data_IF_232983869405
#
_entry.id   IF_232983869405
#
_cell.length_a   1.000
_cell.length_b   1.000
_cell.length_c   1.000
_cell.angle_alpha   90.00
_cell.angle_beta   90.00
_cell.angle_gamma   90.00
#
_symmetry.space_group_name_H-M   'P 1'
#
loop_
_entity.id
_entity.type
_entity.pdbx_description
1 polymer ?
#
# COMPACT_ATOMS: atom_id res chain seq x y z
N UNK A 1 -24.94 0.76 13.58
CA UNK A 1 -25.93 1.55 12.75
C UNK A 1 -26.98 2.48 13.41
N UNK A 2 -27.25 3.50 13.20
CA UNK A 2 -28.61 3.71 13.44
C UNK A 2 -29.57 3.75 12.42
N UNK A 3 -30.87 3.92 12.82
CA UNK A 3 -31.83 3.68 11.65
C UNK A 3 -31.74 4.11 10.53
N UNK A 4 -31.70 5.55 10.55
CA UNK A 4 -31.13 6.72 9.45
C UNK A 4 -29.85 6.75 8.91
N UNK A 5 -28.82 5.86 9.30
CA UNK A 5 -27.54 5.86 7.98
C UNK A 5 -27.96 4.28 7.70
N UNK A 6 -28.68 2.81 8.31
CA UNK A 6 -29.29 2.20 7.53
C UNK A 6 -30.00 2.52 6.41
N UNK A 7 -30.84 3.40 6.30
CA UNK A 7 -31.80 4.17 5.23
C UNK A 7 -30.61 4.73 4.09
N UNK A 8 -29.65 5.47 4.59
CA UNK A 8 -28.76 6.06 3.71
C UNK A 8 -28.57 4.90 3.21
N UNK A 9 -27.54 4.22 3.75
CA UNK A 9 -26.61 2.70 3.25
C UNK A 9 -27.81 2.15 2.30
N UNK A 10 -28.56 2.14 2.15
CA UNK A 10 -29.64 1.12 1.50
C UNK A 10 -29.94 2.11 0.58
N UNK A 11 -30.34 3.05 0.41
CA UNK A 11 -30.19 4.35 -0.20
C UNK A 11 -29.40 4.58 -1.80
N UNK A 12 -28.23 4.83 -1.08
CA UNK A 12 -26.71 4.26 -1.77
C UNK A 12 -26.47 3.07 -2.29
N UNK A 13 -27.06 2.16 -1.84
CA UNK A 13 -26.59 1.21 -2.37
C UNK A 13 -27.61 0.60 -3.98
N UNK A 14 -28.84 1.14 -4.01
CA UNK A 14 -29.40 1.11 -4.82
C UNK A 14 -29.18 1.87 -6.06
N UNK A 15 -28.93 2.98 -5.54
CA UNK A 15 -28.70 3.96 -6.96
C UNK A 15 -27.12 3.31 -7.54
N UNK A 16 -26.01 2.80 -6.58
CA UNK A 16 -25.19 1.81 -7.12
C UNK A 16 -25.68 0.99 -8.23
N UNK A 17 -26.33 0.34 -7.62
CA UNK A 17 -26.83 -0.84 -8.36
C UNK A 17 -27.65 -0.34 -9.53
N UNK A 18 -28.42 0.37 -9.45
CA UNK A 18 -28.83 1.12 -10.86
C UNK A 18 -28.00 1.75 -11.92
N UNK A 19 -26.98 2.21 -11.23
CA UNK A 19 -25.70 2.57 -11.98
C UNK A 19 -25.15 1.47 -12.76
N UNK A 20 -25.21 -0.04 -12.29
CA UNK A 20 -24.60 -0.86 -12.53
C UNK A 20 -25.60 -1.35 -13.58
N UNK A 21 -26.70 -1.27 -13.93
CA UNK A 21 -27.94 -1.70 -14.17
C UNK A 21 -27.98 -3.28 -13.66
N UNK A 22 -28.42 -3.30 -12.47
CA UNK A 22 -28.53 -4.64 -11.56
C UNK A 22 -29.79 -4.21 -11.02
N UNK A 23 -30.73 -5.14 -11.60
CA UNK A 23 -32.12 -5.29 -11.21
C UNK A 23 -32.13 -5.75 -9.07
N UNK A 24 -30.85 -6.53 -9.16
CA UNK A 24 -30.71 -6.83 -7.66
C UNK A 24 -29.70 -6.04 -6.72
N UNK A 25 -29.62 -5.39 -5.80
CA UNK A 25 -28.57 -5.39 -4.99
C UNK A 25 -27.84 -6.21 -4.79
N UNK A 26 -26.69 -6.03 -5.00
CA UNK A 26 -25.52 -7.25 -4.80
C UNK A 26 -25.05 -7.21 -3.91
N UNK A 27 -24.63 -8.23 -3.10
CA UNK A 27 -23.81 -8.07 -1.62
C UNK A 27 -22.86 -7.00 -1.04
N UNK A 28 -22.24 -6.91 -2.62
CA UNK A 28 -20.51 -5.87 -2.83
C UNK A 28 -20.90 -4.77 -3.18
N UNK A 29 -22.30 -4.55 -3.32
CA UNK A 29 -22.88 -2.71 -3.77
C UNK A 29 -23.36 -2.21 -2.31
N UNK A 30 -24.07 -3.45 -1.57
CA UNK A 30 -24.79 -3.22 -0.07
C UNK A 30 -23.54 -2.84 0.89
N UNK A 31 -22.39 -3.52 0.86
CA UNK A 31 -21.59 -3.18 1.94
C UNK A 31 -20.99 -1.88 1.08
N UNK A 32 -20.95 -1.72 0.19
CA UNK A 32 -20.36 -0.25 -0.57
C UNK A 32 -21.03 0.67 -0.29
N UNK A 33 -22.33 0.66 -0.02
CA UNK A 33 -23.39 1.53 0.27
C UNK A 33 -23.42 1.75 1.93
N UNK A 34 -23.05 0.82 2.80
CA UNK A 34 -23.00 0.76 4.17
C UNK A 34 -20.96 1.61 4.67
N UNK A 35 -20.30 1.40 3.81
CA UNK A 35 -19.49 1.92 3.68
C UNK A 35 -19.03 3.29 4.17
N UNK A 36 -19.47 3.58 2.48
CA UNK A 36 -20.14 5.37 2.43
C UNK A 36 -20.46 5.92 3.70
N UNK A 37 -21.51 5.24 4.47
CA UNK A 37 -21.80 5.78 5.70
C UNK A 37 -21.06 5.64 6.75
N UNK A 38 -20.10 5.09 6.50
CA UNK A 38 -19.05 5.03 8.34
C UNK A 38 -17.61 5.48 7.63
N UNK A 39 -17.54 5.89 6.46
CA UNK A 39 -16.27 6.67 6.29
C UNK A 39 -16.09 8.19 6.44
N UNK A 40 -17.23 9.07 7.06
CA UNK A 40 -17.08 10.30 7.20
C UNK A 40 -15.92 10.75 8.45
N UNK A 41 -15.55 10.29 9.12
CA UNK A 41 -14.71 10.38 10.39
C UNK A 41 -13.36 10.21 9.85
N UNK A 42 -13.10 8.75 9.41
CA UNK A 42 -12.45 8.39 9.01
C UNK A 42 -11.78 9.07 7.93
N UNK A 43 -12.24 9.71 6.78
CA UNK A 43 -11.87 10.23 5.74
C UNK A 43 -10.89 11.79 6.41
N UNK A 44 -11.38 12.26 7.78
CA UNK A 44 -10.43 13.47 8.08
C UNK A 44 -9.35 12.72 8.41
N UNK A 45 -8.54 12.01 9.12
CA UNK A 45 -7.66 11.49 9.02
C UNK A 45 -6.88 10.75 8.18
N UNK A 46 -7.36 10.00 7.76
CA UNK A 46 -6.98 9.34 6.51
C UNK A 46 -7.58 9.54 5.03
N UNK A 47 -6.75 8.92 4.04
CA UNK A 47 -7.00 9.26 2.26
C UNK A 47 -7.72 8.08 1.95
N UNK A 48 -8.76 7.83 1.26
CA UNK A 48 -9.29 6.92 0.61
C UNK A 48 -8.36 6.88 -0.73
N UNK A 49 -8.19 5.55 -0.73
CA UNK A 49 -7.40 5.16 -1.84
C UNK A 49 -7.79 3.93 -2.70
N UNK A 50 -8.08 4.68 -4.10
CA UNK A 50 -8.87 3.34 -4.87
C UNK A 50 -7.53 2.09 -5.20
N UNK A 51 -8.15 0.80 -5.04
CA UNK A 51 -7.33 -0.60 -5.06
C UNK A 51 -7.83 -1.18 -6.36
N UNK A 52 -6.60 -0.73 -7.19
CA UNK A 52 -6.97 -0.76 -8.55
C UNK A 52 -5.75 -2.08 -9.57
N UNK A 53 -4.78 -2.45 -8.58
CA UNK A 53 -3.65 -3.45 -8.69
C UNK A 53 -3.85 -4.37 -8.15
N UNK A 54 -3.75 -5.62 -9.11
CA UNK A 54 -4.11 -7.22 -8.44
C UNK A 54 -2.53 -7.52 -8.67
N UNK A 55 -2.40 -9.04 -8.07
CA UNK A 55 -0.89 -9.68 -8.22
C UNK A 55 -0.60 -9.37 -9.81
N UNK A 56 -1.22 -9.57 -11.18
CA UNK A 56 -0.72 -9.58 -12.26
C UNK A 56 0.63 -8.24 -12.65
N UNK A 57 0.09 -6.97 -11.56
CA UNK A 57 0.27 -5.81 -11.86
C UNK A 57 1.50 -5.66 -11.03
N UNK A 58 2.18 -6.38 -9.81
CA UNK A 58 3.28 -5.70 -9.17
C UNK A 58 3.86 -6.86 -9.38
N UNK A 59 5.37 -6.56 -9.99
CA UNK A 59 6.81 -7.49 -9.76
C UNK A 59 7.29 -7.93 -8.44
N UNK A 60 7.41 -9.07 -8.17
CA UNK A 60 7.91 -9.86 -6.92
C UNK A 60 8.57 -10.52 -7.16
N UNK A 61 9.29 -11.40 -6.26
CA UNK A 61 10.21 -12.84 -6.37
C UNK A 61 9.11 -13.82 -5.38
N UNK A 62 9.63 -14.96 -5.89
CA UNK A 62 8.19 -16.02 -4.85
C UNK A 62 8.05 -16.02 -3.65
N UNK A 63 9.27 -15.87 -2.81
CA UNK A 63 8.72 -15.99 -1.49
C UNK A 63 7.97 -14.68 -0.83
N UNK A 64 8.68 -13.75 -1.45
CA UNK A 64 7.47 -12.55 -1.78
C UNK A 64 5.88 -12.85 -1.72
N UNK A 65 5.75 -12.91 -2.73
CA UNK A 65 4.52 -13.72 -3.31
C UNK A 65 3.44 -14.97 -1.93
N UNK A 66 4.65 -15.51 -2.06
CA UNK A 66 3.78 -16.84 -0.83
C UNK A 66 3.51 -16.52 0.19
N UNK A 67 4.36 -15.53 0.82
CA UNK A 67 4.14 -14.53 2.35
C UNK A 67 3.01 -13.62 2.07
N UNK A 68 2.68 -13.40 0.68
CA UNK A 68 1.96 -12.61 0.69
C UNK A 68 0.27 -13.03 0.43
N UNK A 69 0.28 -14.46 0.02
CA UNK A 69 -0.76 -14.81 -0.06
C UNK A 69 -1.59 -15.81 0.91
N UNK A 70 -0.57 -16.34 1.26
CA UNK A 70 -0.27 -16.81 2.66
C UNK A 70 -0.50 -15.53 3.79
N UNK A 71 -0.67 -15.07 4.07
CA UNK A 71 -1.29 -13.44 4.73
C UNK A 71 -2.82 -12.96 4.83
N UNK A 72 -3.67 -13.59 2.98
CA UNK A 72 -4.56 -13.21 2.31
C UNK A 72 -5.30 -14.12 3.02
N UNK A 73 -4.86 -15.65 2.68
CA UNK A 73 -5.46 -16.78 3.20
C UNK A 73 -5.60 -16.84 4.54
N UNK A 74 -5.09 -16.43 5.17
CA UNK A 74 -5.18 -16.12 6.96
C UNK A 74 -6.72 -14.93 6.63
N UNK A 75 -6.87 -14.34 6.38
CA UNK A 75 -7.88 -13.26 6.18
C UNK A 75 -8.89 -13.69 6.08
N UNK A 76 -9.44 -14.57 4.76
CA UNK A 76 -9.96 -15.41 4.19
C UNK A 76 -10.45 -16.49 4.68
N UNK A 77 -9.75 -17.18 5.16
CA UNK A 77 -10.25 -18.57 6.52
C UNK A 77 -10.57 -18.15 7.54
N UNK A 78 -10.11 -17.05 7.92
CA UNK A 78 -10.17 -16.12 9.58
C UNK A 78 -11.47 -16.88 10.23
N UNK A 79 -13.17 -17.28 9.74
CA UNK A 79 -14.04 -17.28 10.16
C UNK A 79 -14.08 -18.98 10.40
N UNK A 80 -13.52 -19.92 9.69
CA UNK A 80 -13.51 -21.35 9.40
C UNK A 80 -12.50 -21.36 10.32
N UNK A 81 -11.21 -20.66 10.87
CA UNK A 81 -10.34 -21.30 11.89
C UNK A 81 -10.81 -21.00 13.12
N UNK A 82 -11.18 -19.67 13.17
CA UNK A 82 -11.54 -19.00 14.50
C UNK A 82 -12.90 -19.93 15.00
N UNK A 83 -13.94 -19.51 14.61
CA UNK A 83 -15.31 -20.18 14.52
C UNK A 83 -16.03 -21.13 14.81
N UNK A 84 -15.46 -22.14 13.65
CA UNK A 84 -15.62 -23.24 13.11
C UNK A 84 -14.48 -24.31 13.72
N UNK A 85 -13.53 -24.10 13.77
CA UNK A 85 -12.48 -24.96 14.85
C UNK A 85 -12.14 -24.43 16.13
N UNK A 86 -12.88 -23.66 16.20
CA UNK A 86 -13.04 -23.06 17.92
C UNK A 86 -11.48 -22.57 18.48
N UNK A 87 -10.66 -21.73 17.29
CA UNK A 87 -9.55 -21.32 17.95
C UNK A 87 -9.55 -20.04 18.67
N UNK A 88 -11.24 -19.58 18.30
CA UNK A 88 -11.35 -18.12 19.65
C UNK A 88 -10.71 -18.71 20.90
N UNK A 89 -11.75 -19.77 21.75
CA UNK A 89 -11.60 -20.16 22.68
C UNK A 89 -10.11 -20.20 23.37
N UNK A 90 -8.95 -20.70 22.70
CA UNK A 90 -7.39 -20.61 22.90
C UNK A 90 -7.03 -19.45 22.26
N UNK A 91 -7.56 -18.63 21.46
CA UNK A 91 -6.38 -18.00 20.78
C UNK A 91 -7.54 -16.71 20.71
N UNK A 92 -7.86 -16.14 21.86
CA UNK A 92 -9.20 -14.87 22.09
C UNK A 92 -8.53 -13.53 21.12
N UNK A 93 -7.10 -12.89 21.03
CA UNK A 93 -6.62 -11.70 20.82
C UNK A 93 -6.03 -12.24 19.82
N UNK A 94 -5.52 -10.81 19.03
CA UNK A 94 -4.61 -10.72 17.37
C UNK A 94 -5.67 -11.27 16.57
N UNK A 95 -6.11 -11.30 16.45
CA UNK A 95 -6.88 -11.93 14.67
C UNK A 95 -7.02 -11.24 13.64
N UNK A 96 -6.16 -10.25 13.62
CA UNK A 96 -6.54 -9.55 12.80
C UNK A 96 -4.83 -10.08 11.83
N UNK A 97 -4.50 -8.94 11.08
CA UNK A 97 -3.70 -9.25 9.87
C UNK A 97 -3.00 -8.01 10.00
N UNK A 98 -0.99 -7.91 10.66
CA UNK A 98 -0.20 -6.76 10.85
C UNK A 98 0.66 -7.55 9.58
N UNK A 99 0.92 -6.87 8.65
CA UNK A 99 1.88 -6.70 7.72
C UNK A 99 2.92 -5.51 7.77
N UNK A 100 4.63 -5.85 7.68
CA UNK A 100 5.33 -5.13 7.89
C UNK A 100 6.20 -5.02 6.36
N UNK A 101 5.88 -4.15 5.47
CA UNK A 101 6.51 -3.76 4.30
C UNK A 101 8.01 -2.79 4.31
N UNK A 102 8.69 -3.55 4.38
CA UNK A 102 10.48 -2.24 3.97
C UNK A 102 11.08 -2.43 2.94
N UNK A 103 11.90 -1.20 2.55
CA UNK A 103 13.02 -1.82 1.31
C UNK A 103 12.92 0.03 0.86
N UNK A 104 13.83 0.03 -0.38
CA UNK A 104 14.04 1.33 -0.60
C UNK A 104 12.85 1.83 -1.31
N UNK A 105 12.88 3.12 -1.61
CA UNK A 105 11.96 3.83 -1.80
C UNK A 105 11.82 3.38 -3.18
N UNK A 106 10.41 3.77 -4.20
CA UNK A 106 10.05 3.53 -4.94
C UNK A 106 10.08 1.86 -5.92
N UNK A 107 10.12 0.81 -4.57
CA UNK A 107 10.19 -0.61 -4.56
C UNK A 107 8.87 -1.11 -4.82
N UNK A 108 7.77 -0.37 -5.11
CA UNK A 108 6.52 -0.71 -4.98
C UNK A 108 5.85 -1.57 -3.89
N UNK A 109 6.01 -0.41 -2.59
CA UNK A 109 5.42 -0.97 -0.90
C UNK A 109 3.81 -0.08 -1.05
N UNK A 110 3.65 0.98 -1.57
CA UNK A 110 2.57 1.49 -1.79
C UNK A 110 1.61 0.36 -3.03
N UNK A 111 2.29 0.17 -3.45
CA UNK A 111 1.29 -0.71 -4.45
C UNK A 111 0.60 -2.27 -3.92
N UNK A 112 1.85 -2.64 -3.42
CA UNK A 112 1.81 -3.77 -2.57
C UNK A 112 0.42 -3.61 -1.68
N UNK A 113 0.68 -2.21 -0.56
CA UNK A 113 -0.56 -2.34 -0.08
C UNK A 113 -1.95 -2.17 -1.11
N UNK A 114 -2.08 -1.58 -2.04
CA UNK A 114 -3.43 -1.74 -3.08
C UNK A 114 -3.38 -3.21 -3.20
N UNK A 115 -2.81 -3.95 -4.06
CA UNK A 115 -2.75 -5.28 -4.31
C UNK A 115 -3.34 -6.32 -2.97
N UNK A 116 -3.43 -6.08 -1.89
CA UNK A 116 -3.39 -6.54 -0.70
C UNK A 116 -5.08 -6.21 -0.37
N UNK A 117 -5.98 -4.81 -0.56
CA UNK A 117 -6.51 -4.62 -0.41
C UNK A 117 -7.49 -4.79 -1.55
N UNK A 118 -7.06 -4.83 -2.44
CA UNK A 118 -8.19 -5.46 -3.74
C UNK A 118 -7.99 -7.15 -3.76
N UNK A 119 -7.38 -8.23 -3.52
CA UNK A 119 -7.13 -9.53 -3.02
C UNK A 119 -8.27 -9.73 -1.78
N UNK A 120 -8.26 -9.02 -1.00
CA UNK A 120 -9.48 -8.85 0.14
C UNK A 120 -10.67 -8.63 -0.08
N UNK A 121 -11.04 -7.63 -1.01
CA UNK A 121 -12.09 -6.65 -1.42
C UNK A 121 -12.36 -5.41 -0.50
N UNK A 122 -11.61 -5.30 0.08
CA UNK A 122 -11.42 -4.18 0.82
C UNK A 122 -11.03 -2.99 0.52
N UNK A 123 -11.52 -1.98 1.27
CA UNK A 123 -11.32 -0.31 1.23
C UNK A 123 -9.87 0.01 1.27
N UNK A 124 -9.14 0.41 0.95
CA UNK A 124 -7.95 0.83 1.26
C UNK A 124 -8.04 2.68 1.99
N UNK A 125 -7.45 2.53 3.01
CA UNK A 125 -7.29 4.13 3.42
C UNK A 125 -5.74 4.31 4.02
N UNK A 126 -5.27 5.34 3.46
CA UNK A 126 -3.59 5.60 3.58
C UNK A 126 -3.77 6.74 4.82
N UNK A 127 -3.19 6.68 5.59
CA UNK A 127 -2.46 7.47 6.92
C UNK A 127 -1.38 8.01 6.39
N UNK A 128 -1.54 9.20 6.68
CA UNK A 128 -0.06 9.93 6.45
C UNK A 128 0.15 10.42 7.80
N UNK A 129 1.10 9.29 8.46
CA UNK A 129 1.77 9.71 9.88
C UNK A 129 2.31 11.72 10.46
N UNK A 130 2.99 12.10 8.99
CA UNK A 130 3.19 13.78 9.24
C UNK A 130 2.21 14.39 9.59
N UNK A 131 0.90 13.76 8.92
CA UNK A 131 -0.70 14.60 9.22
C UNK A 131 -1.02 14.36 10.85
N UNK A 132 -0.70 13.00 11.00
CA UNK A 132 -1.04 12.56 12.47
C UNK A 132 -0.50 13.39 13.79
N UNK A 133 0.99 13.33 13.81
CA UNK A 133 1.67 13.48 14.46
C UNK A 133 1.72 15.11 14.40
N UNK A 134 1.11 15.48 15.41
CA UNK A 134 1.09 17.01 15.83
C UNK A 134 1.95 17.64 16.86
N UNK A 135 2.17 18.71 17.00
CA UNK A 135 2.81 19.52 18.56
C UNK A 135 2.49 19.40 19.50
N UNK A 136 1.41 18.92 19.52
CA UNK A 136 0.43 19.15 20.91
C UNK A 136 1.05 17.57 21.31
N UNK A 137 0.82 18.04 22.92
CA UNK A 137 1.26 16.77 23.82
C UNK A 137 -0.43 15.84 23.51
N UNK A 138 -0.50 14.77 23.15
CA UNK A 138 -1.69 13.99 23.77
C UNK A 138 -2.65 14.29 22.06
N UNK A 139 -2.47 15.02 21.51
CA UNK A 139 -3.47 14.66 19.87
C UNK A 139 -2.52 13.79 18.61
N UNK A 140 -1.94 13.47 18.87
CA UNK A 140 -1.03 12.52 18.44
C UNK A 140 -1.92 10.81 18.50
N UNK A 141 -1.76 10.62 20.10
CA UNK A 141 -2.17 9.31 20.53
C UNK A 141 -3.99 9.53 19.94
N UNK A 142 -4.85 10.50 20.83
CA UNK A 142 -5.80 10.62 20.23
C UNK A 142 -6.34 10.58 18.71
N UNK A 143 -5.52 11.22 17.73
CA UNK A 143 -5.41 10.65 16.65
C UNK A 143 -5.58 9.41 15.95
N UNK A 144 -4.31 8.67 16.42
CA UNK A 144 -4.27 7.56 16.27
C UNK A 144 -5.35 6.44 16.87
N UNK A 145 -5.70 6.59 17.67
CA UNK A 145 -6.88 5.94 18.41
C UNK A 145 -8.06 5.82 17.35
N UNK A 146 -8.42 7.26 16.95
CA UNK A 146 -9.56 7.25 16.60
C UNK A 146 -9.45 7.01 15.21
N UNK A 147 -8.72 7.00 14.45
CA UNK A 147 -8.60 6.15 13.06
C UNK A 147 -8.71 4.24 13.49
N UNK A 148 -7.99 3.70 13.87
CA UNK A 148 -8.32 2.67 14.72
C UNK A 148 -9.81 1.97 14.77
N UNK A 149 -10.17 3.22 15.87
CA UNK A 149 -11.59 2.85 16.75
C UNK A 149 -12.59 2.76 15.15
N UNK A 150 -12.33 3.89 14.35
CA UNK A 150 -13.31 4.88 13.08
C UNK A 150 -12.78 2.56 12.17
N UNK A 151 -11.91 2.56 12.31
CA UNK A 151 -11.38 1.48 11.15
C UNK A 151 -12.40 0.20 11.51
N UNK A 152 -12.56 0.06 13.12
CA UNK A 152 -13.07 -1.46 13.24
C UNK A 152 -14.46 -1.43 13.11
N UNK A 153 -15.29 -0.11 12.82
CA UNK A 153 -16.46 -0.12 12.27
C UNK A 153 -16.35 -0.55 10.78
N UNK A 154 -15.51 -0.41 9.80
CA UNK A 154 -15.75 -0.02 8.62
C UNK A 154 -14.90 -1.24 7.94
N UNK A 155 -14.37 -2.51 8.52
CA UNK A 155 -13.80 -3.17 7.71
C UNK A 155 -13.02 -3.15 6.89
N UNK A 156 -11.86 -2.09 6.95
CA UNK A 156 -11.01 -1.59 6.17
C UNK A 156 -9.37 -1.89 6.30
N UNK A 157 -8.11 -1.88 5.28
CA UNK A 157 -7.53 -1.92 5.10
C UNK A 157 -6.64 -0.27 5.65
N UNK A 158 -6.65 -0.27 6.81
CA UNK A 158 -5.28 0.64 7.09
C UNK A 158 -3.79 0.82 6.51
N UNK A 159 -3.24 1.48 6.00
CA UNK A 159 -1.90 1.57 5.31
C UNK A 159 -1.50 2.40 5.67
N UNK A 160 -0.35 2.49 6.65
CA UNK A 160 0.65 3.65 7.36
C UNK A 160 1.91 3.59 6.41
N UNK A 161 1.81 4.47 5.46
CA UNK A 161 2.79 5.11 5.02
C UNK A 161 4.08 5.40 5.61
N UNK A 162 5.35 5.96 5.24
CA UNK A 162 6.47 6.53 5.81
C UNK A 162 6.25 6.61 7.34
N UNK A 163 5.89 5.33 7.68
CA UNK A 163 5.96 5.36 9.09
C UNK A 163 7.82 5.65 9.80
N UNK A 164 8.95 5.27 8.79
CA UNK A 164 10.32 5.71 9.59
C UNK A 164 10.48 6.83 10.54
N UNK A 165 9.85 7.77 10.92
CA UNK A 165 9.52 8.68 12.09
C UNK A 165 9.39 7.92 12.92
N UNK A 166 8.49 7.01 13.06
CA UNK A 166 7.70 6.38 14.10
C UNK A 166 9.10 5.15 14.63
N UNK A 167 9.35 4.77 13.61
CA UNK A 167 10.11 3.41 13.66
C UNK A 167 11.80 3.77 14.08
N UNK A 168 11.96 5.17 14.23
CA UNK A 168 13.79 5.58 14.29
C UNK A 168 13.92 4.63 16.03
N UNK A 169 15.18 4.28 15.92
CA UNK A 169 16.07 3.63 17.15
C UNK A 169 15.80 4.33 18.26
N UNK A 170 15.86 4.06 19.15
CA UNK A 170 16.42 5.32 20.58
C UNK A 170 17.81 5.15 20.50
N UNK A 171 18.01 6.51 20.20
CA UNK A 171 19.54 7.33 20.31
C UNK A 171 19.51 7.37 21.84
N UNK A 172 20.57 6.90 22.54
CA UNK A 172 21.15 7.22 24.31
C UNK A 172 21.37 8.90 24.35
N UNK A 173 20.74 9.69 23.63
CA UNK A 173 20.54 11.21 24.33
C UNK A 173 19.75 11.71 24.37
N UNK A 174 19.28 11.69 25.89
CA UNK A 174 18.12 11.58 26.77
C UNK A 174 17.36 13.05 26.49
N UNK A 175 16.95 13.30 25.16
CA UNK A 175 15.84 14.32 25.41
C UNK A 175 14.77 14.22 25.51
N UNK A 176 13.56 14.67 25.83
CA UNK A 176 12.01 15.03 26.39
C UNK A 176 11.33 14.82 24.85
N UNK A 177 11.58 15.04 23.47
CA UNK A 177 11.01 14.41 22.58
C UNK A 177 10.65 12.95 21.98
N UNK A 178 12.03 12.34 22.52
CA UNK A 178 12.25 10.75 22.86
C UNK A 178 11.52 9.98 23.40
N UNK A 179 11.13 10.52 24.56
CA UNK A 179 10.10 9.91 25.64
C UNK A 179 8.62 9.84 24.46
N UNK A 180 8.24 11.40 23.95
CA UNK A 180 6.85 11.16 23.30
C UNK A 180 6.90 10.43 22.36
N UNK A 181 8.07 10.29 21.55
CA UNK A 181 8.04 9.29 19.99
C UNK A 181 7.93 7.90 20.81
N UNK A 182 8.22 7.64 21.74
CA UNK A 182 8.32 6.20 22.22
C UNK A 182 7.06 5.65 22.65
N UNK A 183 6.40 6.76 22.90
CA UNK A 183 4.99 6.59 23.88
C UNK A 183 3.79 6.71 22.61
N UNK A 184 4.18 7.39 21.36
CA UNK A 184 3.68 7.16 19.95
C UNK A 184 3.46 5.97 19.30
N UNK A 185 4.62 5.49 19.35
CA UNK A 185 5.28 4.03 19.05
C UNK A 185 5.02 2.85 19.64
N UNK A 186 4.43 2.99 20.83
CA UNK A 186 4.31 1.52 21.50
C UNK A 186 2.85 1.71 21.51
N UNK A 187 1.72 3.16 21.66
CA UNK A 187 0.25 3.21 21.27
C UNK A 187 0.11 2.77 19.61
N UNK A 188 0.87 2.96 18.70
CA UNK A 188 0.57 2.87 17.48
C UNK A 188 0.92 0.70 17.44
N UNK A 189 1.67 0.20 17.70
CA UNK A 189 1.80 -1.12 18.18
C UNK A 189 0.51 -1.74 18.82
N UNK A 190 0.37 -1.14 19.96
CA UNK A 190 -0.87 -1.59 20.83
C UNK A 190 -2.12 -1.52 19.92
N UNK A 191 -2.56 -0.56 19.57
CA UNK A 191 -3.67 -0.27 18.30
C UNK A 191 -3.37 -1.69 16.90
N UNK A 192 -2.57 -1.76 16.55
CA UNK A 192 -2.20 -2.53 15.31
C UNK A 192 -2.45 -4.21 15.55
N UNK A 193 -1.96 -4.67 17.20
CA UNK A 193 -2.13 -6.03 17.34
C UNK A 193 -3.72 -5.82 18.34
N UNK A 194 -4.17 -4.80 18.85
CA UNK A 194 -5.48 -5.14 19.00
C UNK A 194 -6.79 -5.07 17.61
N UNK A 195 -6.93 -4.30 16.29
CA UNK A 195 -7.08 -4.03 15.43
C UNK A 195 -7.21 -5.65 14.81
N UNK A 196 -8.55 -5.89 14.86
CA UNK A 196 -9.10 -7.56 13.82
C UNK A 196 -9.16 -6.99 12.52
N UNK A 197 -9.24 -5.95 11.64
CA UNK A 197 -8.91 -5.53 10.77
C UNK A 197 -7.43 -6.22 10.07
N UNK A 198 -7.27 -5.22 8.68
CA UNK A 198 -5.83 -5.77 8.28
C UNK A 198 -5.02 -3.84 7.96
N UNK A 199 -3.70 -4.36 8.66
CA UNK A 199 -2.73 -2.87 9.18
C UNK A 199 -1.86 -3.54 8.30
N UNK A 200 -0.94 -2.70 7.66
CA UNK A 200 -0.07 -2.67 6.57
C UNK A 200 0.78 -1.56 6.91
N UNK A 201 1.81 -1.66 7.33
CA UNK A 201 2.94 -0.83 7.34
C UNK A 201 3.83 -0.52 6.68
N UNK A 202 4.30 0.64 6.54
CA UNK A 202 5.41 0.81 4.87
C UNK A 202 6.60 1.53 5.82
N UNK A 203 7.80 1.16 5.31
CA UNK A 203 8.99 1.80 5.77
C UNK A 203 10.27 1.71 5.23
N UNK A 204 10.78 2.82 4.35
CA UNK A 204 12.56 2.81 3.87
C UNK A 204 13.57 2.63 4.06
N UNK A 205 13.37 2.61 5.76
CA UNK A 205 14.43 2.34 6.75
C UNK A 205 14.80 1.33 7.37
N UNK A 206 15.18 -0.33 6.64
CA UNK A 206 15.24 -1.69 7.43
C UNK A 206 16.15 -1.67 9.21
N UNK A 207 17.42 -0.32 9.21
CA UNK A 207 17.90 -0.12 9.99
C UNK A 207 17.47 0.24 11.36
N UNK A 208 16.74 1.12 11.39
CA UNK A 208 16.29 1.84 11.83
C UNK A 208 14.69 1.53 13.49
N UNK A 209 14.42 -0.06 12.31
CA UNK A 209 13.04 -0.15 12.86
C UNK A 209 13.75 -0.48 14.54
N UNK A 210 12.80 -0.63 15.39
CA UNK A 210 12.91 -1.12 16.76
C UNK A 210 13.00 -2.63 16.72
N UNK A 211 13.62 -3.85 16.65
CA UNK A 211 13.44 -4.86 17.07
C UNK A 211 12.14 -5.33 17.60
N UNK A 212 11.36 -5.04 18.85
CA UNK A 212 9.76 -5.16 19.10
C UNK A 212 8.77 -4.54 17.83
N UNK A 213 9.16 -4.23 16.86
CA UNK A 213 7.83 -3.97 15.93
C UNK A 213 7.70 -5.47 15.00
N UNK A 214 9.22 -5.79 14.70
CA UNK A 214 9.26 -6.79 13.88
C UNK A 214 8.44 -8.30 14.67
N UNK A 215 8.81 -8.49 16.31
CA UNK A 215 7.56 -9.27 17.09
C UNK A 215 6.39 -9.42 17.11
N UNK A 216 6.25 -8.12 16.60
CA UNK A 216 4.88 -7.56 16.77
C UNK A 216 3.72 -7.68 15.22
N UNK A 217 4.51 -7.87 14.23
CA UNK A 217 4.26 -7.97 12.76
C UNK A 217 3.94 -9.37 12.44
N UNK A 218 2.86 -9.43 12.19
CA UNK A 218 2.60 -11.05 11.81
C UNK A 218 3.42 -11.76 10.15
N UNK A 219 3.40 -10.66 9.56
CA UNK A 219 4.15 -10.82 8.43
C UNK A 219 5.09 -9.61 7.83
N UNK A 220 6.15 -10.04 7.56
CA UNK A 220 6.87 -9.18 7.32
C UNK A 220 7.76 -8.98 5.40
N UNK A 221 7.65 -8.58 4.83
CA UNK A 221 7.85 -8.00 3.47
C UNK A 221 8.99 -7.36 3.33
N UNK A 222 10.51 -7.92 2.27
CA UNK A 222 11.27 -6.68 2.26
C UNK A 222 11.49 -7.10 0.82
N UNK A 223 11.13 -5.60 0.18
CA UNK A 223 11.12 -5.38 -1.18
C UNK A 223 12.84 -4.76 -1.25
N UNK A 224 13.20 -5.36 -1.69
CA UNK A 224 15.13 -5.74 -2.17
C UNK A 224 14.77 -4.80 -3.34
N UNK A 225 16.20 -4.18 -3.56
CA UNK A 225 16.56 -3.19 -5.02
C UNK A 225 16.50 -4.53 -6.07
N UNK A 226 16.04 -4.02 -6.95
CA UNK A 226 15.83 -5.34 -8.57
C UNK A 226 17.48 -5.79 -9.44
N UNK A 227 17.35 -6.95 -8.94
CA UNK A 227 18.29 -7.52 -9.99
C UNK A 227 17.95 -7.29 -11.47
N UNK A 228 18.76 -7.38 -12.52
CA UNK A 228 18.69 -7.39 -13.68
C UNK A 228 17.30 -7.82 -14.35
N UNK A 229 17.25 -9.40 -14.09
CA UNK A 229 16.23 -10.07 -14.33
C UNK A 229 15.05 -9.64 -13.74
N UNK A 230 15.35 -9.14 -12.53
CA UNK A 230 13.28 -8.20 -12.27
C UNK A 230 13.45 -7.27 -12.95
N UNK A 231 14.47 -6.21 -13.00
CA UNK A 231 14.11 -5.30 -13.75
C UNK A 231 13.77 -5.11 -14.99
N UNK A 232 13.71 -6.47 -15.71
CA UNK A 232 13.32 -6.49 -17.24
C UNK A 232 11.69 -7.24 -17.05
N UNK A 233 11.64 -7.76 -16.04
CA UNK A 233 9.85 -8.11 -15.59
C UNK A 233 9.18 -6.62 -15.03
N UNK A 234 10.19 -5.96 -14.87
CA UNK A 234 9.58 -4.49 -14.53
C UNK A 234 9.11 -3.77 -15.42
N UNK A 235 10.10 -3.70 -16.59
CA UNK A 235 9.90 -2.76 -17.96
C UNK A 235 8.97 -3.38 -18.52
N UNK A 236 8.19 -4.79 -18.42
CA UNK A 236 7.51 -5.60 -19.64
C UNK A 236 6.73 -5.22 -18.73
N UNK A 237 6.36 -5.54 -17.47
CA UNK A 237 5.24 -5.44 -16.93
C UNK A 237 4.12 -3.99 -16.86
N UNK A 238 5.45 -3.26 -16.80
CA UNK A 238 4.94 -1.04 -17.03
C UNK A 238 4.70 -0.48 -17.75
N UNK A 239 5.05 -1.41 -19.17
CA UNK A 239 4.68 -0.88 -20.36
C UNK A 239 3.52 -1.22 -20.85
N UNK A 240 2.28 -0.76 -20.99
CA UNK A 240 1.16 -0.87 -21.19
C UNK A 240 1.08 -1.12 -22.59
N UNK A 241 -0.10 -2.91 -22.21
CA UNK A 241 0.01 -3.55 -23.77
C UNK A 241 -0.06 -2.87 -25.10
N UNK A 242 -0.71 -1.70 -25.09
CA UNK A 242 -1.15 -0.85 -26.21
C UNK A 242 0.03 0.04 -26.77
N UNK A 243 1.17 0.61 -26.14
CA UNK A 243 2.08 1.15 -26.42
C UNK A 243 2.59 0.86 -28.12
N UNK A 244 2.79 1.37 -29.15
CA UNK A 244 3.78 1.46 -30.38
C UNK A 244 5.00 1.46 -29.86
N UNK A 245 5.65 0.23 -29.67
CA UNK A 245 7.22 -0.20 -29.78
C UNK A 245 7.67 -0.14 -30.96
N UNK A 246 9.22 0.88 -31.03
CA UNK A 246 9.88 0.67 -31.93
C UNK A 246 10.51 -1.00 -31.92
N UNK A 247 11.25 -1.63 -33.35
CA UNK A 247 11.85 -2.66 -33.35
C UNK A 247 12.55 -3.12 -32.76
N UNK A 248 13.40 -1.41 -32.44
CA UNK A 248 14.97 -0.78 -31.87
C UNK A 248 14.75 -0.91 -30.26
N UNK A 249 13.79 -0.98 -29.73
CA UNK A 249 13.83 -1.18 -28.50
C UNK A 249 14.31 -2.51 -27.67
N UNK A 250 15.63 -2.49 -26.78
CA UNK A 250 16.22 -3.90 -26.36
C UNK A 250 15.96 -3.69 -25.05
N UNK A 251 14.55 -3.78 -24.60
CA UNK A 251 14.10 -4.24 -23.07
C UNK A 251 15.44 -4.73 -22.17
N UNK A 252 16.11 -5.91 -22.23
CA UNK A 252 16.85 -6.60 -22.03
C UNK A 252 18.52 -5.44 -21.36
N UNK A 253 18.73 -4.82 -22.16
CA UNK A 253 19.93 -3.99 -22.45
C UNK A 253 19.48 -2.74 -21.51
N UNK A 254 18.12 -2.49 -21.19
CA UNK A 254 17.62 -1.30 -20.45
C UNK A 254 17.87 -1.52 -18.81
N UNK A 255 17.46 -2.99 -18.79
CA UNK A 255 17.62 -4.07 -17.48
C UNK A 255 18.97 -4.10 -17.14
N UNK A 256 19.96 -4.35 -17.98
CA UNK A 256 20.87 -4.68 -17.42
C UNK A 256 22.02 -3.19 -17.30
N UNK A 257 22.18 -2.56 -18.31
CA UNK A 257 22.60 -1.39 -18.25
C UNK A 257 22.13 -0.14 -17.25
N UNK A 258 21.25 0.01 -16.85
CA UNK A 258 20.17 0.66 -15.67
C UNK A 258 19.63 -0.02 -14.26
N UNK A 259 20.12 0.83 -13.27
CA UNK A 259 20.18 0.10 -12.14
C UNK A 259 18.91 0.83 -11.36
N UNK A 260 17.69 1.11 -11.78
CA UNK A 260 16.75 1.53 -11.49
C UNK A 260 15.09 0.91 -10.67
N UNK A 261 14.77 1.26 -9.64
CA UNK A 261 13.53 0.56 -9.09
C UNK A 261 12.65 0.73 -9.89
N UNK A 262 11.13 0.16 -9.43
CA UNK A 262 10.16 0.21 -10.29
C UNK A 262 10.26 1.94 -10.37
N UNK A 263 9.46 2.23 -9.30
CA UNK A 263 8.99 4.16 -9.80
C UNK A 263 10.47 4.85 -10.37
N UNK A 264 11.48 4.75 -11.10
CA UNK A 264 11.91 5.02 -12.06
C UNK A 264 12.08 4.83 -13.08
N UNK A 265 11.97 3.27 -13.27
CA UNK A 265 11.41 2.52 -14.75
C UNK A 265 10.13 2.80 -15.33
N UNK A 266 8.71 3.35 -14.05
CA UNK A 266 7.14 3.89 -14.61
C UNK A 266 7.90 5.29 -15.15
N UNK A 267 8.45 6.15 -13.94
CA UNK A 267 8.87 7.39 -15.21
C UNK A 267 9.32 7.42 -16.22
N UNK A 268 10.32 6.87 -16.26
CA UNK A 268 10.64 6.41 -17.66
C UNK A 268 10.06 6.05 -18.78
N UNK A 269 8.98 4.90 -18.66
CA UNK A 269 7.92 4.95 -19.52
C UNK A 269 7.54 6.10 -19.86
N UNK A 270 6.74 6.52 -18.79
CA UNK A 270 5.63 7.56 -18.99
C UNK A 270 6.50 8.54 -20.00
N UNK A 271 7.60 9.26 -19.48
CA UNK A 271 8.50 9.91 -20.35
C UNK A 271 8.76 10.00 -21.43
N UNK A 272 9.11 8.10 -21.87
CA UNK A 272 9.52 8.46 -22.91
C UNK A 272 8.30 8.05 -24.13
N UNK A 273 7.27 8.22 -23.99
CA UNK A 273 6.27 7.79 -24.23
C UNK A 273 5.55 9.44 -24.51
N UNK A 274 5.70 10.52 -23.79
CA UNK A 274 5.62 11.69 -24.11
C UNK A 274 6.39 12.42 -24.92
N UNK A 275 7.34 11.57 -25.10
CA UNK A 275 8.74 12.27 -25.89
C UNK A 275 8.44 12.04 -27.20
N UNK A 276 7.91 10.49 -27.91
CA UNK A 276 7.59 10.03 -28.87
C UNK A 276 6.13 10.53 -29.41
N UNK A 277 5.47 10.98 -28.43
CA UNK A 277 3.80 11.55 -28.98
C UNK A 277 4.44 13.34 -29.09
N UNK A 278 5.32 13.85 -29.02
CA UNK A 278 5.76 15.12 -29.04
C UNK A 278 6.70 15.07 -30.78
N UNK A 279 7.11 13.87 -30.97
CA UNK A 279 7.69 13.62 -32.28
C UNK A 279 6.57 13.85 -33.49
N UNK A 280 5.55 13.39 -33.06
CA UNK A 280 4.79 13.58 -34.24
C UNK A 280 3.54 12.33 -34.23
N UNK A 281 1.92 12.48 -34.81
CA UNK A 281 1.19 11.72 -34.90
C UNK A 281 1.57 10.10 -35.70
N UNK A 282 1.83 9.25 -34.75
CA UNK A 282 1.72 7.47 -35.42
C UNK A 282 3.20 7.46 -35.23
N UNK A 283 4.00 8.08 -34.23
CA UNK A 283 5.42 7.37 -34.14
C UNK A 283 5.29 6.66 -32.75
N UNK A 284 6.01 5.51 -33.10
CA UNK A 284 6.67 4.69 -32.32
C UNK A 284 7.43 5.26 -31.21
N UNK A 285 7.69 4.40 -29.39
CA UNK A 285 8.14 5.00 -28.40
C UNK A 285 9.32 4.07 -28.97
N UNK A 286 10.31 4.92 -29.45
CA UNK A 286 12.08 3.72 -29.97
C UNK A 286 12.71 4.01 -28.83
N UNK A 287 14.11 3.32 -28.83
CA UNK A 287 15.06 3.41 -27.74
C UNK A 287 15.79 4.59 -27.43
N UNK A 288 15.36 5.54 -28.44
CA UNK A 288 15.76 7.49 -28.64
C UNK A 288 15.09 7.42 -27.40
N UNK A 289 13.99 7.50 -27.37
CA UNK A 289 13.05 8.26 -25.97
C UNK A 289 13.49 7.65 -24.71
N UNK A 290 13.67 6.18 -24.60
CA UNK A 290 13.96 5.81 -23.93
C UNK A 290 15.43 6.24 -23.26
N UNK A 291 16.39 6.23 -23.97
CA UNK A 291 17.85 7.13 -23.13
C UNK A 291 17.39 8.35 -23.34
N UNK A 292 16.64 8.99 -24.14
CA UNK A 292 16.55 10.52 -23.13
C UNK A 292 15.72 10.72 -22.26
N UNK A 293 14.44 9.49 -21.45
CA UNK A 293 13.77 9.64 -20.56
C UNK A 293 14.60 9.22 -18.95
N UNK A 294 15.63 8.40 -19.53
CA UNK A 294 16.78 7.53 -18.53
C UNK A 294 17.77 9.14 -18.28
N UNK A 295 17.83 9.61 -19.00
CA UNK A 295 18.81 11.15 -19.16
C UNK A 295 18.39 11.80 -18.03
N UNK A 296 17.44 12.25 -17.80
CA UNK A 296 16.29 12.68 -17.13
C UNK A 296 16.04 12.83 -15.68
N UNK A 297 15.86 11.22 -15.68
CA UNK A 297 15.44 10.25 -14.73
C UNK A 297 17.13 10.82 -13.90
N UNK A 298 18.28 10.56 -14.77
CA UNK A 298 19.66 10.26 -13.41
C UNK A 298 20.09 12.06 -13.43
N UNK A 299 20.06 13.29 -13.89
CA UNK A 299 19.78 14.11 -13.58
C UNK A 299 19.10 14.35 -12.03
N UNK A 300 17.87 13.83 -11.53
CA UNK A 300 16.74 14.28 -10.75
C UNK A 300 17.53 13.26 -9.48
N UNK A 301 18.47 12.43 -9.76
CA UNK A 301 19.33 11.49 -9.03
C UNK A 301 20.58 12.27 -8.68
N UNK A 302 21.28 13.20 -9.47
CA UNK A 302 22.77 13.72 -9.01
C UNK A 302 23.39 12.91 -9.56
N UNK A 303 23.30 11.74 -10.37
CA UNK A 303 24.10 10.92 -11.01
C UNK A 303 24.73 11.23 -12.55
N UNK A 304 25.32 10.93 -13.36
CA UNK A 304 25.94 11.28 -14.49
C UNK A 304 25.83 10.22 -15.47
N UNK A 305 25.02 10.72 -16.38
CA UNK A 305 24.81 9.86 -17.81
C UNK A 305 26.06 9.88 -18.49
N UNK A 306 26.84 8.30 -18.49
CA UNK A 306 27.83 8.15 -19.11
C UNK A 306 27.64 6.99 -20.20
#
# INVERSE_FOLDING_TARGET
FTPGKIKSALHQARSFAAMEQKERIPRATLFRGCNEQMSSELTQKATKVKANFGFEDIVMNRDQRETLEHAIDQMNFRKKVYDNWNYTKKYPYGRGLSILLFGAPGTGKSMCAQVIAHELNLELYRVDLSKVIDKYVGETEKSISMIFREAKKCNVVLFFDECDTLFAKRSDDGGSNQASNNNKTALLLQEVEAYDGVSVLATNYKHNIDPAFFRRMKYIVEFQFPDADTREMLWKTTIPKGTPLGEDVDIRFLAEKFEFVGGNIKNCILNAAFLAAADGDGQEVCMKHYLQAIRYEFVKTGKVFT
#
